data_IF_789318870522
#
_entry.id   IF_789318870522
#
_cell.length_a   1.000
_cell.length_b   1.000
_cell.length_c   1.000
_cell.angle_alpha   90.00
_cell.angle_beta   90.00
_cell.angle_gamma   90.00
#
_symmetry.space_group_name_H-M   'P 1'
#
loop_
_entity.id
_entity.type
_entity.pdbx_description
1 polymer ?
#
# COMPACT_ATOMS: atom_id res chain seq x y z
N UNK A 1 2.45 37.64 19.22
CA UNK A 1 2.52 36.41 17.87
C UNK A 1 3.86 35.68 17.78
N UNK A 2 4.13 34.55 18.19
CA UNK A 2 5.51 34.11 18.39
C UNK A 2 5.71 33.24 17.16
N UNK A 3 4.75 33.01 15.93
CA UNK A 3 5.38 32.76 15.00
C UNK A 3 4.93 31.54 14.88
N UNK A 4 4.33 30.45 15.93
CA UNK A 4 4.15 29.33 15.78
C UNK A 4 2.37 29.03 15.77
N UNK A 5 2.10 27.76 14.48
CA UNK A 5 1.08 27.39 13.93
C UNK A 5 -0.30 26.60 15.17
N UNK A 6 -1.21 27.56 15.79
CA UNK A 6 -1.28 27.11 17.03
C UNK A 6 -2.86 25.88 16.18
N UNK A 7 -3.46 26.28 15.34
CA UNK A 7 -4.60 25.79 14.64
C UNK A 7 -4.96 25.78 13.35
N UNK A 8 -5.15 24.41 12.89
CA UNK A 8 -5.41 24.10 11.29
C UNK A 8 -7.06 24.08 11.47
N UNK A 9 -8.18 24.64 10.45
CA UNK A 9 -9.46 24.61 9.80
C UNK A 9 -9.80 24.13 8.60
N UNK A 10 -10.25 22.94 8.63
CA UNK A 10 -10.69 22.40 7.16
C UNK A 10 -11.88 23.00 6.80
N UNK A 11 -12.02 22.98 5.32
CA UNK A 11 -13.51 23.76 4.89
C UNK A 11 -14.87 23.12 5.37
N UNK A 12 -14.79 21.60 5.51
CA UNK A 12 -15.86 20.69 6.20
C UNK A 12 -16.30 21.11 8.21
N UNK A 13 -15.20 21.92 8.92
CA UNK A 13 -15.35 22.43 9.82
C UNK A 13 -14.44 21.84 10.94
N UNK A 14 -13.84 20.82 10.55
CA UNK A 14 -12.92 19.79 11.38
C UNK A 14 -11.65 20.74 11.47
N UNK A 15 -11.15 20.91 12.75
CA UNK A 15 -9.83 21.52 13.00
C UNK A 15 -9.07 20.92 14.21
N UNK A 16 -7.59 21.16 13.87
CA UNK A 16 -6.26 20.65 14.68
C UNK A 16 -6.05 21.79 15.65
N UNK A 17 -5.95 21.59 16.73
CA UNK A 17 -5.12 22.84 18.11
C UNK A 17 -3.91 21.92 17.95
N UNK A 18 -3.03 22.66 17.74
CA UNK A 18 -1.59 22.40 18.60
C UNK A 18 -1.44 23.55 19.79
N UNK A 19 -0.73 22.84 20.58
CA UNK A 19 -0.56 23.32 22.11
C UNK A 19 1.56 23.68 22.58
N UNK A 20 1.71 24.65 22.67
CA UNK A 20 3.20 24.65 22.61
C UNK A 20 3.79 25.15 24.76
N UNK A 21 4.83 24.80 24.76
CA UNK A 21 5.27 25.02 26.19
C UNK A 21 6.54 25.98 25.45
N UNK A 22 6.61 27.18 25.41
CA UNK A 22 7.54 27.53 24.62
C UNK A 22 7.52 27.31 23.08
N UNK A 23 8.37 27.03 22.31
CA UNK A 23 8.87 26.77 21.32
C UNK A 23 8.14 25.17 20.95
N UNK A 24 8.57 24.52 22.12
CA UNK A 24 7.89 22.98 21.85
C UNK A 24 6.33 22.05 22.02
N UNK A 25 6.59 21.84 21.05
CA UNK A 25 4.92 21.14 20.70
C UNK A 25 4.51 20.70 21.62
N UNK A 26 3.46 20.73 22.68
CA UNK A 26 3.53 19.55 24.27
C UNK A 26 1.90 18.93 23.24
N UNK A 27 1.35 19.03 22.79
CA UNK A 27 0.16 18.90 22.15
C UNK A 27 -0.43 19.05 20.89
N UNK A 28 -0.62 17.83 20.49
CA UNK A 28 -1.73 17.52 19.44
C UNK A 28 -3.21 17.15 19.39
N UNK A 29 -4.44 18.31 18.95
CA UNK A 29 -5.47 17.20 19.75
C UNK A 29 -6.88 17.62 18.57
N UNK A 30 -8.11 17.05 18.06
CA UNK A 30 -9.12 17.27 17.43
C UNK A 30 -10.38 17.27 18.16
N UNK A 31 -11.44 17.08 17.82
CA UNK A 31 -12.65 16.59 18.66
C UNK A 31 -12.90 14.80 18.80
N UNK A 32 -11.94 14.25 18.17
CA UNK A 32 -11.53 12.99 18.15
C UNK A 32 -11.01 12.19 19.38
N UNK A 33 -9.67 12.84 19.54
CA UNK A 33 -8.66 12.54 19.81
C UNK A 33 -7.05 13.02 20.00
N UNK A 34 -6.17 13.17 21.08
CA UNK A 34 -4.87 13.81 21.28
C UNK A 34 -3.84 13.22 21.21
N UNK A 35 -2.53 13.85 20.83
CA UNK A 35 -1.16 13.25 21.29
C UNK A 35 -0.66 14.17 22.06
N UNK A 36 -0.19 13.49 23.17
CA UNK A 36 0.53 14.01 24.24
C UNK A 36 2.24 13.98 23.65
N UNK A 37 2.49 14.79 23.70
CA UNK A 37 4.46 14.98 23.43
C UNK A 37 5.10 15.05 24.71
N UNK A 38 5.98 14.87 25.26
CA UNK A 38 6.88 14.84 26.16
C UNK A 38 8.91 15.06 25.65
N UNK A 39 9.53 15.90 26.27
CA UNK A 39 10.56 15.93 25.77
C UNK A 39 12.16 15.76 26.86
N UNK A 40 13.21 14.97 26.44
CA UNK A 40 14.15 15.09 27.39
C UNK A 40 14.77 15.98 27.54
N UNK A 41 15.55 16.35 28.68
CA UNK A 41 16.29 17.83 28.99
C UNK A 41 17.31 18.20 28.16
N UNK A 42 17.48 17.19 26.81
CA UNK A 42 17.90 18.07 25.88
C UNK A 42 17.20 18.53 24.80
N UNK A 43 16.25 18.40 24.99
CA UNK A 43 15.04 19.19 24.07
C UNK A 43 14.71 17.58 23.13
N UNK A 44 14.85 16.57 22.92
CA UNK A 44 14.45 15.48 21.82
C UNK A 44 13.53 15.07 22.30
N UNK A 45 12.42 14.63 21.17
CA UNK A 45 11.01 13.97 21.50
C UNK A 45 10.94 12.73 22.29
N UNK A 46 11.10 12.75 23.73
CA UNK A 46 11.11 11.47 24.27
C UNK A 46 9.49 10.11 24.17
N UNK A 47 8.54 11.11 24.24
CA UNK A 47 7.18 10.51 24.41
C UNK A 47 6.37 10.65 23.38
N UNK A 48 5.18 10.15 22.69
CA UNK A 48 3.87 10.46 21.85
C UNK A 48 3.27 9.37 22.79
N UNK A 49 2.28 10.38 23.40
CA UNK A 49 0.98 9.16 24.01
C UNK A 49 -0.32 9.93 23.43
N UNK A 50 -0.73 8.29 23.09
CA UNK A 50 -2.49 9.31 22.61
C UNK A 50 -3.66 9.45 24.17
N UNK A 51 -4.01 9.62 23.14
CA UNK A 51 -5.83 9.91 24.12
C UNK A 51 -5.57 8.75 24.77
N UNK A 52 -5.65 7.38 24.48
CA UNK A 52 -5.89 6.64 25.40
C UNK A 52 -5.21 6.09 26.43
N UNK A 53 -3.78 6.44 26.29
CA UNK A 53 -2.90 6.53 27.12
C UNK A 53 -1.75 5.35 26.66
N UNK A 54 -1.69 4.96 25.38
CA UNK A 54 -0.67 4.38 24.73
C UNK A 54 0.13 4.94 24.51
N UNK A 55 1.63 4.78 24.78
CA UNK A 55 2.89 5.65 24.08
C UNK A 55 4.01 4.88 23.44
N UNK A 56 4.75 5.50 22.36
CA UNK A 56 5.76 5.35 21.77
C UNK A 56 7.22 5.89 22.57
N UNK A 57 7.56 5.37 22.96
CA UNK A 57 8.75 5.64 23.83
C UNK A 57 10.18 5.87 22.41
N UNK A 58 11.08 7.15 22.69
CA UNK A 58 12.20 7.36 21.89
C UNK A 58 13.39 7.58 22.81
N UNK A 59 14.59 6.86 22.42
CA UNK A 59 15.91 6.82 22.94
C UNK A 59 16.63 7.45 22.12
N UNK A 60 17.60 8.53 22.72
CA UNK A 60 18.72 9.12 22.04
C UNK A 60 20.16 8.34 22.12
N UNK A 61 21.34 8.92 21.76
CA UNK A 61 22.77 9.56 21.89
C UNK A 61 22.54 10.85 21.52
N UNK A 62 23.16 11.88 21.83
CA UNK A 62 23.25 13.00 21.48
C UNK A 62 21.76 13.58 20.91
N UNK A 63 21.87 14.28 19.65
CA UNK A 63 20.72 14.26 18.69
C UNK A 63 20.21 13.23 17.80
N UNK A 64 21.06 11.82 17.83
CA UNK A 64 20.96 10.80 17.18
C UNK A 64 19.73 10.09 17.89
N UNK A 65 18.54 9.37 17.31
CA UNK A 65 17.51 8.15 17.66
C UNK A 65 18.19 7.44 17.47
N UNK A 66 18.33 6.20 18.40
CA UNK A 66 18.98 5.23 18.94
C UNK A 66 18.12 3.70 19.51
N UNK A 67 16.75 4.20 19.35
CA UNK A 67 15.38 3.28 19.82
C UNK A 67 14.66 3.93 19.69
N UNK A 68 13.00 3.27 19.18
CA UNK A 68 11.70 3.50 18.94
C UNK A 68 11.46 2.40 19.52
N UNK A 69 10.25 2.43 20.55
CA UNK A 69 9.79 1.40 21.41
C UNK A 69 7.97 1.57 21.42
N UNK A 70 7.46 0.68 20.60
CA UNK A 70 6.01 0.62 20.84
C UNK A 70 5.18 -0.11 21.78
N UNK A 71 3.93 0.81 21.85
CA UNK A 71 3.03 0.30 23.48
C UNK A 71 2.97 -1.23 23.88
N UNK A 72 4.00 -2.66 22.97
CA UNK A 72 3.79 -3.95 23.01
C UNK A 72 5.11 -4.28 23.83
N UNK A 73 6.12 -2.73 24.16
CA UNK A 73 7.36 -3.07 24.67
C UNK A 73 8.45 -3.42 23.29
N UNK A 74 7.94 -3.72 22.07
CA UNK A 74 9.17 -4.18 21.04
C UNK A 74 9.32 -2.67 20.57
N UNK A 75 10.73 -2.96 20.59
CA UNK A 75 12.26 -2.01 19.84
C UNK A 75 12.23 -1.90 18.77
N UNK A 76 12.60 -1.01 17.50
CA UNK A 76 13.18 -0.73 16.47
C UNK A 76 14.93 -0.05 16.98
N UNK A 77 15.87 -0.31 16.41
CA UNK A 77 17.41 -0.25 17.02
C UNK A 77 18.08 0.77 15.75
N UNK A 78 18.40 2.32 16.23
CA UNK A 78 19.46 2.70 14.81
C UNK A 78 20.99 2.74 15.32
N UNK A 79 21.37 2.09 14.23
CA UNK A 79 23.01 2.78 14.84
C UNK A 79 23.17 4.16 13.59
N UNK A 80 24.56 4.71 13.75
CA UNK A 80 24.76 5.84 12.86
C UNK A 80 26.41 5.63 12.50
N UNK A 81 27.00 6.00 11.65
CA UNK A 81 28.42 6.03 11.43
C UNK A 81 28.46 7.27 10.51
N UNK A 82 29.41 8.24 11.10
CA UNK A 82 29.95 9.65 10.58
C UNK A 82 28.51 10.36 10.81
N UNK A 83 27.93 10.10 11.63
CA UNK A 83 26.09 11.11 11.54
C UNK A 83 25.05 10.36 11.09
N UNK A 84 25.65 9.21 9.72
CA UNK A 84 24.42 9.15 8.48
C UNK A 84 24.13 7.81 9.43
N UNK A 85 22.70 7.44 8.75
CA UNK A 85 22.07 6.12 9.84
C UNK A 85 22.68 4.53 9.23
N UNK A 86 23.51 4.02 9.96
CA UNK A 86 24.59 2.77 9.20
C UNK A 86 23.63 1.61 9.48
N UNK A 87 22.47 1.73 10.83
CA UNK A 87 21.87 0.68 10.24
C UNK A 87 20.59 0.73 10.73
N UNK A 88 19.56 -0.14 10.68
CA UNK A 88 18.18 -0.25 11.16
C UNK A 88 18.13 -1.78 11.62
N UNK A 89 17.78 -2.28 12.68
CA UNK A 89 16.88 -3.26 13.34
C UNK A 89 16.08 -3.73 13.82
N UNK A 90 15.61 -4.51 13.65
CA UNK A 90 13.93 -4.89 13.57
C UNK A 90 13.90 -5.31 15.13
N UNK A 91 12.64 -5.61 15.56
CA UNK A 91 12.24 -5.91 17.12
C UNK A 91 12.64 -7.07 17.89
N UNK A 92 13.21 -7.65 17.14
CA UNK A 92 14.02 -8.87 17.19
C UNK A 92 15.81 -8.91 17.41
N UNK A 93 15.86 -7.72 16.71
CA UNK A 93 17.60 -6.93 16.76
C UNK A 93 18.26 -7.62 15.76
N UNK A 94 17.44 -8.02 14.66
CA UNK A 94 17.76 -8.29 13.39
C UNK A 94 17.98 -7.22 12.24
N UNK A 95 19.30 -7.35 11.71
CA UNK A 95 19.59 -6.17 10.59
C UNK A 95 18.25 -6.11 9.66
N UNK A 96 17.71 -4.79 9.49
CA UNK A 96 16.80 -5.04 8.30
C UNK A 96 17.36 -4.21 7.26
N UNK A 97 18.05 -3.19 7.60
CA UNK A 97 18.44 -1.91 6.73
C UNK A 97 19.84 -1.88 6.89
N UNK A 98 21.09 -2.34 6.46
CA UNK A 98 22.02 -1.33 6.00
C UNK A 98 22.80 -0.78 5.09
N UNK A 99 23.16 0.59 5.54
CA UNK A 99 23.71 2.01 4.91
C UNK A 99 25.31 1.50 5.04
N UNK A 100 25.85 1.70 3.09
CA UNK A 100 27.43 2.88 3.41
C UNK A 100 27.01 4.07 2.08
N UNK A 101 28.23 4.88 2.80
CA UNK A 101 27.45 6.56 2.15
C UNK A 101 28.75 6.53 1.18
N UNK A 102 28.68 7.49 0.16
CA UNK A 102 29.98 8.32 -0.59
C UNK A 102 30.77 9.54 0.47
N UNK A 103 31.82 10.27 -0.11
CA UNK A 103 32.08 11.16 0.78
C UNK A 103 31.35 12.34 0.53
N UNK A 104 29.91 12.60 0.00
CA UNK A 104 28.74 13.66 -0.18
C UNK A 104 27.71 12.75 0.57
N UNK A 105 27.75 11.87 1.30
CA UNK A 105 26.69 11.26 2.41
C UNK A 105 25.10 11.07 1.42
N UNK A 106 25.82 10.69 0.20
CA UNK A 106 24.91 9.87 -0.55
C UNK A 106 25.24 8.19 -0.43
N UNK A 107 23.97 7.19 -0.86
CA UNK A 107 24.07 5.55 -0.07
C UNK A 107 24.18 5.15 -1.62
N UNK A 108 25.46 4.44 -1.66
CA UNK A 108 26.29 4.07 -2.65
C UNK A 108 26.03 2.66 -2.52
N UNK A 109 25.92 1.57 -0.97
CA UNK A 109 25.70 0.41 -0.71
C UNK A 109 24.59 0.57 -0.02
N UNK A 110 23.43 -0.21 -0.24
CA UNK A 110 22.40 -0.47 0.71
C UNK A 110 22.02 -2.09 0.72
N UNK A 111 21.91 -2.80 2.07
CA UNK A 111 21.05 -4.00 2.44
C UNK A 111 19.43 -3.75 2.88
N UNK A 112 18.75 -4.20 2.58
CA UNK A 112 17.50 -4.00 2.79
C UNK A 112 16.49 -5.60 2.94
N UNK A 113 16.52 -5.76 3.85
CA UNK A 113 15.68 -7.04 4.25
C UNK A 113 14.87 -7.54 3.41
N UNK A 114 13.69 -7.04 2.70
CA UNK A 114 12.47 -6.88 1.85
C UNK A 114 12.72 -7.06 0.67
N UNK A 115 13.70 -6.10 0.32
CA UNK A 115 14.09 -6.27 -1.75
C UNK A 115 15.45 -6.68 -1.99
N UNK A 116 16.65 -6.72 -1.03
CA UNK A 116 17.69 -7.54 -0.97
C UNK A 116 18.65 -6.32 -0.99
N UNK A 117 20.05 -6.79 -2.06
CA UNK A 117 21.55 -5.59 -1.60
C UNK A 117 21.44 -4.83 -2.96
N UNK A 118 21.92 -4.12 -2.84
CA UNK A 118 21.78 -2.51 -4.30
C UNK A 118 22.98 -1.51 -3.90
N UNK A 119 23.75 -1.77 -5.05
CA UNK A 119 24.43 -0.78 -5.41
C UNK A 119 23.99 0.64 -6.09
N UNK A 120 24.47 1.40 -5.94
CA UNK A 120 24.30 2.83 -6.56
C UNK A 120 25.00 3.76 -7.07
N UNK A 121 24.98 4.35 -8.12
CA UNK A 121 26.32 4.87 -8.48
C UNK A 121 25.40 6.43 -9.04
N UNK A 122 25.91 7.68 -9.16
CA UNK A 122 25.37 9.05 -9.30
C UNK A 122 26.55 9.43 -10.60
N UNK A 123 25.92 10.22 -11.59
CA UNK A 123 26.40 10.60 -12.69
C UNK A 123 26.02 12.10 -12.94
N UNK A 124 26.07 13.26 -11.99
CA UNK A 124 25.82 14.45 -12.36
C UNK A 124 25.74 15.03 -13.27
N UNK A 125 26.82 14.84 -14.26
CA UNK A 125 26.84 15.13 -15.26
C UNK A 125 25.74 15.21 -16.35
N UNK A 126 25.59 13.69 -16.61
CA UNK A 126 24.61 13.20 -17.09
C UNK A 126 23.52 13.08 -16.77
N UNK A 127 23.34 13.63 -15.28
CA UNK A 127 21.69 13.43 -14.75
C UNK A 127 21.41 12.26 -14.69
N UNK A 128 22.03 11.46 -14.69
CA UNK A 128 22.00 9.88 -14.20
C UNK A 128 22.04 9.25 -12.74
N UNK A 129 21.31 8.89 -12.68
CA UNK A 129 21.29 7.87 -11.11
C UNK A 129 20.87 6.37 -11.52
N UNK A 130 21.93 5.57 -11.30
CA UNK A 130 21.82 3.58 -11.38
C UNK A 130 21.80 2.99 -10.25
N UNK A 131 20.83 2.21 -10.06
CA UNK A 131 20.72 0.86 -9.00
C UNK A 131 20.93 -0.35 -9.79
N UNK A 132 21.64 -1.58 -9.16
CA UNK A 132 22.34 -2.39 -9.28
C UNK A 132 21.76 -3.43 -8.24
N UNK A 133 21.15 -4.54 -8.46
CA UNK A 133 20.66 -5.85 -7.45
C UNK A 133 22.17 -6.85 -7.43
N UNK A 134 22.28 -7.76 -6.63
CA UNK A 134 23.47 -8.75 -6.65
C UNK A 134 22.67 -9.95 -7.50
N UNK A 135 20.78 -9.62 -7.81
CA UNK A 135 20.85 -10.68 -8.24
C UNK A 135 20.47 -10.46 -10.12
N UNK A 136 21.04 -8.89 -10.79
CA UNK A 136 20.94 -8.92 -12.14
C UNK A 136 19.67 -7.74 -12.13
N UNK A 137 19.31 -7.34 -11.34
CA UNK A 137 18.14 -6.25 -11.61
C UNK A 137 19.19 -4.53 -11.66
N UNK A 138 18.45 -4.09 -12.17
CA UNK A 138 19.16 -2.80 -13.22
C UNK A 138 17.99 -1.55 -13.05
N UNK A 139 18.15 -0.35 -12.75
CA UNK A 139 17.46 0.34 -13.18
C UNK A 139 18.26 1.76 -13.19
N UNK A 140 18.24 2.56 -14.16
CA UNK A 140 18.65 3.70 -14.50
C UNK A 140 17.90 5.26 -14.66
N UNK A 141 17.97 5.62 -14.08
CA UNK A 141 17.04 7.08 -14.10
C UNK A 141 17.68 8.10 -14.94
N UNK A 142 17.49 9.01 -15.71
CA UNK A 142 18.04 9.88 -16.27
C UNK A 142 16.96 11.51 -16.13
N UNK A 143 17.17 12.46 -15.63
CA UNK A 143 16.35 14.02 -14.96
C UNK A 143 17.28 14.42 -16.36
N UNK A 144 16.08 15.87 -16.28
CA UNK A 144 16.30 16.88 -17.17
C UNK A 144 16.71 17.98 -16.31
N UNK A 145 16.87 19.14 -16.49
CA UNK A 145 17.42 20.80 -15.76
C UNK A 145 16.93 20.87 -14.49
N UNK A 146 15.48 20.74 -14.61
CA UNK A 146 14.42 21.10 -13.59
C UNK A 146 14.34 19.29 -12.54
N UNK A 147 15.11 18.34 -12.71
CA UNK A 147 15.10 17.54 -11.18
C UNK A 147 13.62 16.43 -12.08
N UNK A 148 13.14 16.67 -13.14
CA UNK A 148 12.02 15.67 -13.67
C UNK A 148 12.69 13.80 -14.52
N UNK A 149 12.05 13.43 -14.00
CA UNK A 149 12.13 12.20 -14.74
C UNK A 149 12.29 11.69 -16.00
N UNK A 150 12.84 12.07 -17.13
CA UNK A 150 12.57 12.02 -18.56
C UNK A 150 13.10 10.60 -19.18
N UNK A 151 13.97 9.87 -18.77
CA UNK A 151 13.96 8.31 -18.85
C UNK A 151 14.37 7.35 -17.79
N UNK A 152 13.08 6.11 -17.97
CA UNK A 152 13.13 5.06 -17.09
C UNK A 152 13.77 3.73 -17.46
N UNK A 153 15.03 2.99 -17.31
CA UNK A 153 15.97 2.20 -17.96
C UNK A 153 16.01 1.07 -17.18
N UNK A 154 15.33 -0.03 -17.15
CA UNK A 154 15.67 -1.39 -16.80
C UNK A 154 16.23 -2.35 -17.87
N UNK A 155 15.94 -3.88 -17.29
CA UNK A 155 16.43 -5.03 -18.31
C UNK A 155 15.45 -5.19 -19.10
N UNK A 156 14.24 -4.73 -19.12
CA UNK A 156 13.26 -4.96 -20.31
C UNK A 156 13.04 -3.59 -21.20
N UNK A 157 13.43 -2.71 -21.18
CA UNK A 157 13.86 -1.78 -21.70
C UNK A 157 13.83 -0.04 -21.18
N UNK A 158 13.83 0.74 -21.98
CA UNK A 158 13.51 2.41 -21.59
C UNK A 158 11.89 3.02 -22.09
N UNK A 159 11.81 3.45 -20.58
CA UNK A 159 10.48 4.30 -20.62
C UNK A 159 10.69 5.66 -20.84
N UNK A 160 9.75 6.69 -21.37
CA UNK A 160 10.23 7.82 -21.51
C UNK A 160 9.25 8.74 -21.14
N UNK A 161 9.77 9.77 -20.91
CA UNK A 161 8.44 10.75 -20.26
C UNK A 161 8.72 12.61 -21.01
N UNK A 162 7.96 13.02 -21.28
CA UNK A 162 8.01 14.91 -21.46
C UNK A 162 7.21 15.86 -20.84
N UNK A 163 7.32 17.01 -20.54
CA UNK A 163 6.69 18.01 -19.96
C UNK A 163 6.94 19.27 -20.56
N UNK A 164 5.62 19.60 -20.64
CA UNK A 164 5.13 21.43 -20.64
C UNK A 164 6.55 22.53 -20.02
N UNK A 165 5.86 23.87 -20.56
CA UNK A 165 6.79 24.42 -19.61
C UNK A 165 6.50 25.00 -18.31
N UNK A 166 4.72 24.39 -17.99
CA UNK A 166 4.70 24.65 -16.63
C UNK A 166 4.72 23.07 -15.79
N UNK A 167 5.69 22.11 -16.32
CA UNK A 167 6.14 21.42 -15.35
C UNK A 167 5.27 20.11 -15.17
N UNK A 168 4.13 20.21 -16.28
CA UNK A 168 2.94 19.32 -16.83
C UNK A 168 3.33 17.96 -17.73
N UNK A 169 3.09 16.96 -17.42
CA UNK A 169 3.09 15.18 -18.22
C UNK A 169 2.38 15.52 -19.42
N UNK A 170 3.31 15.82 -20.52
CA UNK A 170 2.36 15.74 -22.06
C UNK A 170 2.95 14.27 -22.53
N UNK A 171 3.77 13.46 -22.28
CA UNK A 171 3.40 12.38 -23.14
C UNK A 171 4.10 11.80 -21.78
N UNK A 172 3.72 9.74 -22.11
CA UNK A 172 4.80 8.73 -21.75
C UNK A 172 5.11 7.85 -22.96
N UNK A 173 5.94 7.32 -23.31
CA UNK A 173 6.75 6.42 -24.24
C UNK A 173 6.63 5.19 -23.14
N UNK A 174 6.05 3.85 -23.54
CA UNK A 174 6.34 2.75 -22.70
C UNK A 174 7.45 1.64 -23.34
N UNK A 175 7.70 1.20 -23.05
CA UNK A 175 9.03 -0.07 -23.33
C UNK A 175 9.05 -0.65 -24.69
N UNK A 176 7.74 -0.98 -25.19
CA UNK A 176 7.51 -1.28 -26.54
C UNK A 176 7.62 -0.17 -27.49
N UNK A 177 7.53 1.14 -26.90
CA UNK A 177 7.91 2.39 -27.83
C UNK A 177 6.18 3.03 -28.52
N UNK A 178 5.13 2.45 -27.41
CA UNK A 178 3.62 3.03 -27.55
C UNK A 178 3.86 4.45 -27.08
N UNK A 179 2.89 5.56 -27.35
CA UNK A 179 3.27 6.63 -26.82
C UNK A 179 1.72 7.10 -26.30
N UNK A 180 1.47 7.54 -25.33
CA UNK A 180 0.28 8.55 -24.59
C UNK A 180 0.93 9.51 -24.30
N UNK A 181 -0.16 10.54 -25.16
CA UNK A 181 -0.51 11.80 -24.66
C UNK A 181 -1.85 13.02 -23.85
N UNK A 182 -0.84 13.57 -23.17
CA UNK A 182 -1.77 14.08 -22.02
C UNK A 182 -1.99 15.33 -22.33
N UNK A 183 -3.07 16.28 -22.27
CA UNK A 183 -3.72 17.97 -22.68
C UNK A 183 -4.22 17.52 -20.87
N UNK A 184 -3.57 18.75 -20.57
CA UNK A 184 -4.26 20.00 -19.44
C UNK A 184 -5.02 21.29 -19.77
N UNK A 185 -6.24 21.40 -19.01
CA UNK A 185 -6.93 22.85 -19.10
C UNK A 185 -5.90 23.26 -18.28
N UNK A 186 -6.22 25.18 -18.39
CA UNK A 186 -5.38 26.08 -17.48
C UNK A 186 -5.49 25.83 -16.29
N UNK A 187 -6.06 25.32 -15.59
CA UNK A 187 -5.82 25.38 -14.14
C UNK A 187 -4.58 23.72 -14.09
N UNK A 188 -4.27 23.34 -14.80
CA UNK A 188 -3.30 22.35 -14.95
C UNK A 188 -3.79 20.83 -14.44
N UNK A 189 -5.48 20.66 -14.67
CA UNK A 189 -6.19 19.28 -15.06
C UNK A 189 -5.68 18.38 -16.00
N UNK A 190 -5.58 17.36 -16.05
CA UNK A 190 -6.04 16.41 -16.87
C UNK A 190 -6.94 16.80 -18.05
N UNK A 191 -7.14 17.96 -19.33
CA UNK A 191 -8.26 17.67 -19.98
C UNK A 191 -8.61 16.28 -21.09
N UNK A 192 -7.43 16.06 -21.36
CA UNK A 192 -7.49 14.61 -22.27
C UNK A 192 -6.66 13.43 -21.93
N UNK A 193 -6.93 12.61 -22.33
CA UNK A 193 -5.58 11.32 -22.70
C UNK A 193 -5.87 10.91 -23.99
N UNK A 194 -4.82 10.88 -24.75
CA UNK A 194 -4.87 10.08 -25.89
C UNK A 194 -4.06 8.44 -26.23
N UNK A 195 -4.75 7.76 -26.48
CA UNK A 195 -4.08 6.37 -26.12
C UNK A 195 -2.74 5.71 -27.26
N UNK A 196 -2.12 5.29 -27.55
CA UNK A 196 -1.15 4.92 -28.76
C UNK A 196 -2.28 4.38 -30.03
N UNK A 197 -3.85 3.81 -30.13
CA UNK A 197 -4.36 3.32 -30.89
C UNK A 197 -5.31 4.69 -31.36
N UNK A 198 -4.71 5.88 -30.75
CA UNK A 198 -5.94 6.62 -31.06
C UNK A 198 -7.23 6.84 -30.14
N UNK A 199 -7.25 6.14 -29.88
CA UNK A 199 -9.01 6.72 -29.15
C UNK A 199 -8.31 7.42 -28.04
N UNK A 200 -9.48 8.06 -27.61
CA UNK A 200 -9.21 8.97 -26.09
C UNK A 200 -10.17 9.41 -24.82
N UNK A 201 -10.10 9.60 -23.93
CA UNK A 201 -10.80 9.82 -22.46
C UNK A 201 -10.40 11.47 -22.95
N UNK A 202 -11.71 12.30 -22.31
CA UNK A 202 -11.60 13.11 -22.16
C UNK A 202 -12.71 13.72 -20.03
N UNK A 203 -12.10 14.71 -19.59
CA UNK A 203 -12.21 14.93 -18.39
C UNK A 203 -12.68 17.03 -18.56
N UNK A 204 -13.92 17.03 -17.98
CA UNK A 204 -14.12 18.51 -17.57
C UNK A 204 -14.46 18.84 -16.31
N UNK A 205 -14.41 19.85 -15.54
CA UNK A 205 -13.70 20.06 -14.25
C UNK A 205 -14.66 21.15 -13.69
N UNK A 206 -14.91 21.36 -12.59
CA UNK A 206 -15.69 22.76 -11.83
C UNK A 206 -14.66 23.29 -11.54
N UNK A 207 -14.47 24.70 -10.70
CA UNK A 207 -13.91 25.76 -10.11
C UNK A 207 -12.97 25.00 -9.48
N UNK A 208 -13.38 24.19 -8.12
CA UNK A 208 -12.38 23.28 -7.40
C UNK A 208 -12.11 22.48 -7.47
N UNK A 209 -11.73 21.93 -8.89
CA UNK A 209 -10.92 21.07 -9.56
C UNK A 209 -11.53 19.72 -9.53
N UNK A 210 -12.96 19.37 -9.05
CA UNK A 210 -13.50 17.79 -8.96
C UNK A 210 -13.94 17.52 -10.66
N UNK A 211 -14.30 16.64 -11.07
CA UNK A 211 -14.69 16.11 -12.39
C UNK A 211 -15.95 16.15 -12.75
N UNK A 212 -16.69 16.96 -13.15
CA UNK A 212 -17.56 17.23 -13.32
C UNK A 212 -18.42 16.50 -15.06
N UNK A 213 -17.66 16.00 -15.76
CA UNK A 213 -17.94 15.23 -16.48
C UNK A 213 -16.77 14.05 -17.29
N UNK A 214 -16.91 13.25 -17.46
CA UNK A 214 -15.90 12.18 -17.85
C UNK A 214 -16.39 11.44 -19.46
N UNK A 215 -15.62 11.14 -20.43
CA UNK A 215 -16.17 10.55 -21.13
C UNK A 215 -14.74 9.21 -21.76
N UNK A 216 -15.63 8.19 -21.39
CA UNK A 216 -14.79 6.76 -21.70
C UNK A 216 -14.22 6.84 -23.05
N UNK A 217 -12.74 5.96 -23.59
CA UNK A 217 -12.73 5.32 -24.81
C UNK A 217 -13.84 5.11 -25.55
N UNK A 218 -14.82 4.60 -25.31
CA UNK A 218 -16.31 4.23 -25.98
C UNK A 218 -17.60 5.57 -26.33
N UNK A 219 -17.29 6.62 -25.76
CA UNK A 219 -18.09 7.89 -26.14
C UNK A 219 -18.59 7.80 -24.99
N UNK A 220 -19.07 6.66 -24.14
CA UNK A 220 -19.84 6.87 -22.80
C UNK A 220 -19.91 8.15 -21.92
N UNK A 221 -20.70 8.84 -21.58
CA UNK A 221 -20.20 10.07 -20.77
C UNK A 221 -20.61 10.10 -19.50
N UNK A 222 -20.05 9.80 -18.07
CA UNK A 222 -20.80 10.12 -17.12
C UNK A 222 -20.46 11.64 -16.57
N UNK A 223 -21.81 12.00 -15.49
CA UNK A 223 -21.56 12.96 -14.92
C UNK A 223 -21.59 12.93 -13.31
N UNK A 224 -20.85 14.05 -12.55
CA UNK A 224 -21.35 14.07 -11.12
C UNK A 224 -21.35 15.56 -11.15
N UNK A 225 -22.05 15.53 -9.44
CA UNK A 225 -22.32 16.71 -9.16
C UNK A 225 -21.81 16.81 -7.55
N UNK A 226 -21.59 17.84 -7.26
CA UNK A 226 -20.20 17.66 -5.91
C UNK A 226 -21.31 19.20 -4.42
N UNK A 227 -21.14 18.70 -3.48
CA UNK A 227 -21.34 19.79 -2.27
C UNK A 227 -20.16 20.36 -1.99
N UNK A 228 -20.24 21.59 -1.59
CA UNK A 228 -18.89 22.63 -0.78
C UNK A 228 -17.94 22.37 -0.52
N UNK A 229 -18.00 20.85 0.11
CA UNK A 229 -17.00 19.81 0.62
C UNK A 229 -15.88 19.29 -0.66
N UNK A 230 -16.34 18.96 -1.78
CA UNK A 230 -15.93 18.57 -2.85
C UNK A 230 -16.37 16.89 -2.62
N UNK A 231 -17.62 16.52 -2.40
CA UNK A 231 -18.25 15.46 -2.04
C UNK A 231 -19.36 15.14 -3.14
N UNK A 232 -19.20 13.74 -3.91
CA UNK A 232 -20.21 13.42 -4.70
C UNK A 232 -21.97 13.59 -4.04
N UNK A 233 -22.75 14.43 -4.94
CA UNK A 233 -24.07 14.70 -4.29
C UNK A 233 -24.60 13.67 -5.56
N UNK A 234 -24.69 13.59 -6.69
CA UNK A 234 -24.85 12.63 -7.52
C UNK A 234 -23.96 11.94 -8.88
N UNK A 235 -23.80 11.12 -9.04
CA UNK A 235 -23.02 10.35 -9.98
C UNK A 235 -23.86 9.84 -11.07
N UNK A 236 -23.90 9.89 -12.12
CA UNK A 236 -24.67 9.74 -13.70
C UNK A 236 -23.72 8.72 -14.49
N UNK A 237 -24.31 7.49 -14.45
CA UNK A 237 -23.68 6.55 -15.80
C UNK A 237 -24.28 6.99 -17.43
N UNK A 238 -22.95 6.27 -18.06
CA UNK A 238 -23.36 6.78 -19.64
C UNK A 238 -24.76 6.06 -20.40
N UNK A 239 -25.64 5.38 -19.18
CA UNK A 239 -26.93 5.15 -19.92
C UNK A 239 -28.19 5.80 -19.11
N UNK A 240 -27.48 7.21 -18.38
CA UNK A 240 -28.57 7.91 -17.65
C UNK A 240 -28.78 7.52 -16.01
N UNK A 241 -28.62 6.31 -15.61
CA UNK A 241 -28.75 6.01 -14.39
C UNK A 241 -28.17 6.76 -13.64
N UNK A 242 -29.39 7.08 -12.61
CA UNK A 242 -28.03 8.19 -11.30
C UNK A 242 -28.36 7.83 -10.13
N UNK A 243 -27.24 7.73 -9.21
CA UNK A 243 -26.75 7.49 -8.04
C UNK A 243 -26.67 8.61 -6.93
N UNK A 244 -27.89 8.78 -6.38
CA UNK A 244 -27.26 9.87 -5.11
C UNK A 244 -27.01 9.75 -3.56
N UNK A 245 -25.88 10.61 -3.32
CA UNK A 245 -25.51 10.89 -2.28
C UNK A 245 -26.00 11.66 -1.01
N UNK A 246 -25.97 11.52 0.60
CA UNK A 246 -25.95 12.21 1.26
C UNK A 246 -24.86 12.23 2.23
N UNK A 247 -25.03 13.41 2.55
CA UNK A 247 -23.54 13.37 3.72
C UNK A 247 -23.92 14.14 5.04
N UNK A 248 -23.30 13.58 6.38
CA UNK A 248 -22.55 14.68 7.29
C UNK A 248 -22.32 15.78 7.59
N UNK A 249 -22.47 16.59 8.82
CA UNK A 249 -21.36 17.75 8.74
C UNK A 249 -19.76 17.55 8.69
N UNK A 250 -19.76 16.18 9.44
CA UNK A 250 -18.11 15.53 9.67
C UNK A 250 -18.04 15.03 8.33
N UNK A 251 -18.88 14.93 6.91
CA UNK A 251 -18.54 14.08 5.99
C UNK A 251 -18.60 12.86 6.26
N UNK A 252 -19.21 12.46 6.58
CA UNK A 252 -19.54 10.46 6.80
C UNK A 252 -20.63 10.39 5.69
N UNK A 253 -21.27 9.16 4.94
CA UNK A 253 -21.92 8.88 3.94
C UNK A 253 -23.23 8.48 4.59
N UNK A 254 -24.01 9.28 4.78
CA UNK A 254 -25.52 9.02 5.38
C UNK A 254 -26.47 8.43 4.57
N UNK A 255 -26.43 8.46 3.30
CA UNK A 255 -27.13 7.78 2.30
C UNK A 255 -27.06 7.11 1.04
N UNK A 256 -26.96 6.47 0.53
CA UNK A 256 -26.65 6.47 -0.82
C UNK A 256 -28.06 5.68 -1.75
N UNK A 257 -28.96 6.51 -2.41
CA UNK A 257 -29.97 5.72 -3.59
C UNK A 257 -29.67 5.92 -4.89
N UNK A 258 -29.63 4.54 -5.17
CA UNK A 258 -29.42 3.52 -6.39
C UNK A 258 -30.61 4.01 -7.47
N UNK A 259 -30.21 4.05 -8.76
CA UNK A 259 -31.14 4.59 -9.97
C UNK A 259 -32.88 3.98 -9.81
N UNK A 260 -32.79 3.27 -9.58
CA UNK A 260 -34.41 2.44 -9.34
C UNK A 260 -35.34 2.68 -7.73
N UNK A 261 -34.47 3.72 -6.90
CA UNK A 261 -34.72 4.38 -5.63
C UNK A 261 -34.31 3.60 -4.65
N UNK A 262 -33.80 2.18 -4.57
CA UNK A 262 -33.33 1.44 -3.24
C UNK A 262 -32.48 2.53 -2.51
N UNK A 263 -32.52 2.67 -1.39
CA UNK A 263 -31.33 3.00 -0.61
C UNK A 263 -30.99 2.76 0.61
N UNK A 264 -29.33 2.73 0.60
CA UNK A 264 -28.92 1.84 2.05
C UNK A 264 -28.52 3.29 2.49
N UNK A 265 -28.52 3.24 3.90
CA UNK A 265 -27.88 4.14 4.85
C UNK A 265 -27.22 3.81 6.31
N UNK A 266 -26.17 4.64 6.31
CA UNK A 266 -25.33 4.80 7.37
C UNK A 266 -25.52 5.05 8.50
N UNK A 267 -24.78 4.96 9.36
CA UNK A 267 -24.84 5.70 10.69
C UNK A 267 -23.67 5.62 11.57
N UNK A 268 -23.29 6.89 12.18
CA UNK A 268 -21.57 6.69 12.75
C UNK A 268 -21.93 7.25 14.10
N UNK A 269 -20.35 6.90 14.99
CA UNK A 269 -20.16 7.33 16.26
C UNK A 269 -19.23 8.96 16.09
N UNK A 270 -19.57 9.10 17.16
CA UNK A 270 -18.78 10.87 17.35
C UNK A 270 -17.22 10.86 16.52
N UNK A 271 -16.56 9.85 16.26
CA UNK A 271 -15.27 9.71 15.93
C UNK A 271 -15.43 9.37 14.54
N UNK A 272 -16.81 9.43 13.58
CA UNK A 272 -16.80 8.77 12.61
C UNK A 272 -16.73 7.50 12.15
N UNK A 273 -16.85 6.27 12.83
CA UNK A 273 -16.63 4.74 12.69
C UNK A 273 -18.46 4.77 12.63
N UNK A 274 -18.78 3.76 10.99
CA UNK A 274 -19.62 3.66 10.75
C UNK A 274 -19.90 2.43 11.61
N UNK A 275 -20.96 3.02 12.59
CA UNK A 275 -21.65 1.94 13.82
C UNK A 275 -22.98 0.97 13.07
N UNK A 276 -23.11 1.34 12.07
CA UNK A 276 -24.59 0.73 11.37
C UNK A 276 -24.45 0.80 9.40
N UNK A 277 -25.56 -0.13 9.17
CA UNK A 277 -25.40 -0.26 7.61
C UNK A 277 -26.57 -0.73 7.57
N UNK A 278 -28.12 -0.34 6.93
CA UNK A 278 -29.15 -0.88 6.83
C UNK A 278 -29.65 -0.76 4.92
N UNK A 279 -29.95 -1.19 4.47
CA UNK A 279 -30.09 -2.04 3.24
C UNK A 279 -31.37 -1.33 2.82
N UNK A 280 -31.87 -1.63 1.17
CA UNK A 280 -33.20 -0.95 1.20
C UNK A 280 -34.51 -1.58 1.81
N UNK A 281 -34.11 -3.39 1.76
CA UNK A 281 -34.90 -3.83 2.32
C UNK A 281 -35.30 -3.83 4.19
N UNK A 282 -34.63 -2.91 4.42
CA UNK A 282 -34.42 -2.70 5.94
C UNK A 282 -33.54 -4.02 6.52
N UNK A 283 -32.85 -4.70 6.02
CA UNK A 283 -32.07 -5.44 7.16
C UNK A 283 -30.58 -4.73 7.67
N UNK A 284 -30.55 -4.57 8.97
CA UNK A 284 -29.84 -4.12 9.47
C UNK A 284 -28.27 -4.89 9.79
N UNK A 285 -27.34 -4.20 9.44
CA UNK A 285 -25.76 -4.61 10.28
C UNK A 285 -25.25 -4.07 11.14
N UNK A 286 -24.70 -3.97 12.65
CA UNK A 286 -24.16 -3.18 13.40
C UNK A 286 -22.26 -3.48 13.36
N UNK A 287 -22.01 -2.12 13.95
CA UNK A 287 -20.76 -2.30 14.32
C UNK A 287 -20.02 -1.34 15.76
N UNK A 288 -19.16 -2.06 16.30
CA UNK A 288 -18.91 -1.59 18.04
C UNK A 288 -17.17 -1.39 17.81
N UNK A 289 -16.76 -0.36 18.42
CA UNK A 289 -15.78 0.04 17.99
C UNK A 289 -15.05 0.62 19.61
N UNK A 290 -13.42 0.18 19.77
CA UNK A 290 -13.07 0.68 21.00
C UNK A 290 -12.35 2.36 20.90
N UNK A 291 -12.26 2.83 21.95
CA UNK A 291 -11.54 4.05 21.79
C UNK A 291 -10.30 4.54 21.08
N UNK A 292 -9.92 3.95 20.61
CA UNK A 292 -8.86 3.78 19.25
C UNK A 292 -9.63 3.66 17.96
N UNK A 293 -10.62 3.37 17.72
CA UNK A 293 -11.24 3.28 16.57
C UNK A 293 -11.71 1.41 16.14
N UNK A 294 -10.87 0.49 17.12
CA UNK A 294 -10.69 -0.39 16.49
C UNK A 294 -11.93 -1.16 16.52
N UNK A 295 -12.69 -1.96 15.69
CA UNK A 295 -13.62 -2.75 15.36
C UNK A 295 -13.81 -3.87 16.45
N UNK A 296 -14.25 -4.12 17.85
CA UNK A 296 -14.14 -5.02 19.06
C UNK A 296 -15.74 -5.86 18.89
N UNK A 297 -16.60 -5.57 17.53
CA UNK A 297 -17.90 -6.15 17.48
C UNK A 297 -18.64 -6.16 16.01
N UNK A 298 -19.31 -6.71 15.69
CA UNK A 298 -19.90 -6.85 14.37
C UNK A 298 -21.29 -7.70 14.54
N UNK A 299 -22.20 -7.36 14.26
CA UNK A 299 -23.48 -8.06 14.02
C UNK A 299 -23.98 -8.08 12.75
N UNK A 300 -24.16 -9.18 12.05
CA UNK A 300 -24.92 -9.32 11.20
C UNK A 300 -26.45 -9.29 10.95
N UNK A 301 -26.68 -8.94 9.86
CA UNK A 301 -28.23 -8.61 9.36
C UNK A 301 -29.27 -9.63 9.81
N UNK A 302 -28.68 -11.37 10.63
CA UNK A 302 -29.59 -12.06 11.24
C UNK A 302 -29.37 -12.61 12.66
N UNK A 303 -28.17 -11.30 12.90
CA UNK A 303 -28.30 -10.94 14.70
C UNK A 303 -27.16 -11.88 15.20
N UNK A 304 -26.13 -12.60 14.14
CA UNK A 304 -25.00 -13.70 14.76
C UNK A 304 -23.81 -12.61 14.88
N UNK A 305 -23.15 -12.58 16.05
CA UNK A 305 -22.24 -11.50 16.44
C UNK A 305 -20.36 -12.32 16.87
N UNK A 306 -19.99 -10.96 15.94
CA UNK A 306 -18.14 -11.92 16.26
C UNK A 306 -17.37 -10.54 17.09
N UNK A 307 -16.53 -10.68 17.58
CA UNK A 307 -16.14 -10.14 18.54
C UNK A 307 -14.64 -10.03 18.04
N UNK A 308 -13.86 -9.07 18.72
CA UNK A 308 -12.37 -8.83 18.59
C UNK A 308 -11.88 -8.62 19.67
N UNK A 309 -10.38 -9.28 19.87
CA UNK A 309 -9.93 -8.50 20.26
C UNK A 309 -8.26 -8.24 20.23
N UNK A 310 -7.38 -7.28 20.83
CA UNK A 310 -6.70 -6.74 20.42
C UNK A 310 -5.25 -6.65 21.23
N UNK A 311 -4.23 -6.87 21.02
CA UNK A 311 -3.03 -5.97 21.87
C UNK A 311 -3.19 -5.13 21.91
N UNK A 312 -1.97 -3.81 23.03
CA UNK A 312 -2.37 -2.77 23.05
C UNK A 312 -1.91 -1.77 21.59
N UNK A 313 -0.17 -2.25 20.91
CA UNK A 313 -0.28 -2.11 20.03
C UNK A 313 -1.01 -2.17 18.57
N UNK A 314 -2.20 -2.63 19.00
CA UNK A 314 -3.29 -2.75 17.94
C UNK A 314 -3.36 -4.24 17.21
N UNK A 315 -2.66 -5.52 17.51
CA UNK A 315 -2.60 -7.10 16.66
C UNK A 315 -3.65 -7.43 16.87
N UNK A 316 -4.27 -8.19 16.21
CA UNK A 316 -5.71 -8.93 16.44
C UNK A 316 -5.14 -10.12 17.12
N UNK A 317 -5.45 -10.68 18.49
CA UNK A 317 -5.39 -11.55 18.78
C UNK A 317 -6.50 -12.92 19.22
N UNK A 318 -7.75 -12.57 19.54
CA UNK A 318 -8.56 -13.19 19.12
C UNK A 318 -9.80 -12.90 18.59
N UNK A 319 -10.61 -13.80 17.86
CA UNK A 319 -11.98 -13.24 17.38
C UNK A 319 -13.07 -14.29 17.90
N UNK A 320 -14.16 -14.55 18.15
CA UNK A 320 -15.67 -15.25 19.12
C UNK A 320 -16.63 -15.27 18.23
N UNK A 321 -17.09 -16.30 17.52
CA UNK A 321 -18.18 -15.67 16.51
C UNK A 321 -19.41 -15.76 17.54
N UNK A 322 -20.55 -16.13 16.74
CA UNK A 322 -21.55 -16.02 17.39
C UNK A 322 -22.31 -17.28 18.41
N UNK A 323 -21.67 -18.52 17.86
CA UNK A 323 -21.52 -20.14 18.65
C UNK A 323 -20.78 -19.92 19.56
N UNK A 324 -19.84 -18.96 20.23
CA UNK A 324 -18.97 -18.97 21.02
C UNK A 324 -17.61 -19.60 20.82
N UNK A 325 -17.42 -19.80 19.54
CA UNK A 325 -16.13 -20.48 19.26
C UNK A 325 -15.13 -19.63 19.34
N UNK A 326 -13.94 -19.73 19.27
CA UNK A 326 -12.76 -19.13 19.36
C UNK A 326 -11.70 -19.45 18.64
N UNK A 327 -11.34 -18.46 17.50
CA UNK A 327 -10.16 -18.32 17.25
C UNK A 327 -9.22 -17.39 17.35
N UNK A 328 -7.78 -18.21 18.13
CA UNK A 328 -6.42 -16.97 18.12
C UNK A 328 -5.71 -17.25 17.26
N UNK A 329 -4.38 -15.41 17.86
CA UNK A 329 -3.93 -15.61 16.90
C UNK A 329 -2.47 -15.37 17.91
N UNK A 330 -1.52 -15.76 17.39
CA UNK A 330 -0.24 -15.32 18.15
C UNK A 330 0.66 -14.51 17.55
N UNK A 331 0.73 -13.79 17.41
CA UNK A 331 2.03 -12.81 17.20
C UNK A 331 3.79 -12.65 17.68
N UNK A 332 4.73 -12.73 17.13
CA UNK A 332 5.90 -12.29 17.14
C UNK A 332 6.56 -10.71 18.06
N UNK A 333 7.70 -10.99 17.80
CA UNK A 333 8.13 -9.77 18.81
C UNK A 333 8.14 -8.43 17.28
N UNK A 334 8.44 -9.20 16.15
CA UNK A 334 7.87 -8.35 14.72
C UNK A 334 6.36 -8.37 14.19
N UNK A 335 5.80 -8.11 15.13
CA UNK A 335 4.05 -8.55 15.20
C UNK A 335 3.39 -9.13 14.16
N UNK A 336 4.32 -10.19 13.67
CA UNK A 336 3.81 -11.50 12.45
C UNK A 336 3.78 -12.20 13.36
N UNK A 337 2.30 -12.88 12.45
CA UNK A 337 1.58 -14.29 13.22
C UNK A 337 2.21 -15.34 13.17
N UNK A 338 2.81 -16.01 14.33
CA UNK A 338 3.50 -16.98 14.40
C UNK A 338 2.72 -18.22 14.47
N UNK A 339 1.59 -18.13 15.03
CA UNK A 339 0.35 -19.33 15.53
C UNK A 339 -0.95 -18.55 15.45
N UNK A 340 -1.32 -19.49 14.66
CA UNK A 340 -3.43 -19.24 14.54
C UNK A 340 -3.85 -20.41 14.86
N UNK A 341 -5.36 -20.83 15.70
CA UNK A 341 -6.08 -21.58 15.92
C UNK A 341 -7.36 -21.58 14.85
N UNK A 342 -8.00 -22.77 14.18
CA UNK A 342 -9.32 -22.45 13.63
C UNK A 342 -10.58 -22.52 14.61
N UNK A 343 -11.33 -22.71 14.49
CA UNK A 343 -12.81 -22.32 15.37
C UNK A 343 -12.91 -23.60 16.52
N UNK A 344 -12.20 -24.82 16.17
CA UNK A 344 -11.98 -25.96 17.14
C UNK A 344 -11.02 -26.01 17.91
N UNK A 345 -10.30 -25.09 17.97
CA UNK A 345 -8.90 -24.92 18.72
C UNK A 345 -7.68 -25.72 17.90
N UNK A 346 -7.81 -26.23 16.97
CA UNK A 346 -6.75 -26.85 16.28
C UNK A 346 -5.62 -25.44 15.61
N UNK A 347 -4.52 -25.41 16.84
CA UNK A 347 -3.19 -25.02 15.61
C UNK A 347 -2.47 -25.33 14.45
N UNK A 348 -2.07 -24.11 13.69
CA UNK A 348 -1.28 -24.18 12.60
C UNK A 348 -0.23 -23.30 13.55
N UNK A 349 1.05 -23.17 12.94
CA UNK A 349 2.27 -22.72 13.37
C UNK A 349 3.34 -22.20 11.90
N UNK A 350 3.52 -20.99 12.17
CA UNK A 350 4.60 -20.24 11.42
C UNK A 350 5.95 -19.90 11.71
N UNK A 351 7.17 -19.95 10.90
CA UNK A 351 8.35 -20.11 10.60
C UNK A 351 8.54 -18.78 10.04
N UNK A 352 8.69 -17.69 10.54
CA UNK A 352 9.08 -17.05 9.19
C UNK A 352 10.19 -16.24 9.77
N UNK A 353 11.05 -15.24 7.63
CA UNK A 353 12.20 -14.77 8.15
C UNK A 353 12.01 -13.49 8.28
N UNK A 354 13.14 -12.64 7.95
CA UNK A 354 12.93 -11.43 8.43
C UNK A 354 11.97 -10.29 7.99
N UNK A 355 11.73 -10.81 6.36
CA UNK A 355 10.91 -10.12 5.23
C UNK A 355 9.42 -10.90 5.60
N UNK A 356 9.08 -11.38 6.90
CA UNK A 356 7.41 -12.00 7.02
C UNK A 356 7.26 -13.02 5.84
N UNK A 357 7.84 -13.51 5.57
CA UNK A 357 7.82 -14.80 5.04
C UNK A 357 7.86 -16.07 5.46
N UNK A 358 6.71 -16.91 4.74
CA UNK A 358 6.85 -18.21 5.92
C UNK A 358 8.40 -18.75 5.15
N UNK A 359 8.83 -19.39 6.39
CA UNK A 359 9.82 -20.70 6.01
C UNK A 359 9.43 -21.73 6.02
N UNK A 360 8.41 -22.46 6.95
CA UNK A 360 7.63 -23.16 7.24
C UNK A 360 6.33 -23.12 8.24
N UNK A 361 5.11 -23.92 7.47
CA UNK A 361 3.63 -24.29 7.88
C UNK A 361 4.09 -25.24 8.75
N UNK A 362 3.71 -25.45 9.90
CA UNK A 362 3.11 -26.52 10.50
C UNK A 362 1.33 -26.78 11.14
N UNK A 363 0.89 -27.67 10.19
CA UNK A 363 -0.43 -27.86 10.22
C UNK A 363 -0.95 -28.53 11.99
N UNK A 364 -2.28 -28.90 12.09
CA UNK A 364 -2.68 -29.13 13.59
C UNK A 364 -2.30 -30.54 13.53
N UNK A 365 -1.84 -31.57 12.68
CA UNK A 365 -1.65 -32.35 12.83
C UNK A 365 -0.33 -33.14 12.69
N UNK A 366 0.61 -32.34 12.75
CA UNK A 366 2.14 -31.85 12.86
C UNK A 366 2.66 -32.76 11.13
N UNK A 367 1.82 -32.07 9.93
CA UNK A 367 2.47 -32.16 8.60
C UNK A 367 2.70 -30.88 8.70
N UNK A 368 4.10 -30.93 7.68
CA UNK A 368 5.24 -29.39 7.80
C UNK A 368 5.31 -29.26 5.89
N UNK A 369 4.91 -28.05 5.76
CA UNK A 369 5.18 -27.60 4.57
C UNK A 369 6.41 -26.26 4.08
N UNK A 370 7.68 -26.44 3.77
CA UNK A 370 8.51 -25.78 3.98
C UNK A 370 8.96 -24.81 2.70
N UNK A 371 8.65 -23.39 2.64
CA UNK A 371 9.56 -22.24 1.25
C UNK A 371 10.82 -22.13 1.81
N UNK A 372 11.30 -21.70 0.46
CA UNK A 372 12.20 -21.28 0.11
C UNK A 372 12.51 -20.10 -0.73
N UNK A 373 12.99 -19.20 -0.60
CA UNK A 373 13.24 -17.54 -1.53
C UNK A 373 14.24 -17.02 -2.00
N UNK A 374 14.30 -16.63 -3.26
CA UNK A 374 15.92 -15.49 -3.17
C UNK A 374 16.05 -14.32 -2.50
N UNK A 375 16.61 -13.64 -3.10
CA UNK A 375 17.34 -12.49 -2.28
C UNK A 375 16.12 -11.61 -2.56
N UNK A 376 15.61 -11.35 -3.58
CA UNK A 376 13.94 -10.83 -3.90
C UNK A 376 12.72 -10.92 -3.26
N UNK A 377 12.69 -12.41 -2.55
CA UNK A 377 11.64 -12.50 -1.87
C UNK A 377 10.55 -13.33 -2.74
N UNK A 378 10.91 -13.52 -3.96
CA UNK A 378 10.72 -14.60 -4.74
C UNK A 378 10.45 -16.45 -4.36
N UNK A 379 9.66 -16.84 -4.20
CA UNK A 379 9.30 -18.09 -3.83
C UNK A 379 9.99 -18.79 -4.94
N UNK A 380 10.89 -19.79 -4.65
CA UNK A 380 11.74 -20.64 -5.32
C UNK A 380 11.59 -22.05 -5.05
N UNK A 381 10.81 -22.75 -4.39
CA UNK A 381 11.09 -23.71 -3.57
C UNK A 381 9.86 -24.06 -2.75
N UNK A 382 8.53 -25.32 -2.87
CA UNK A 382 7.63 -25.23 -1.66
C UNK A 382 7.75 -27.18 -1.51
N UNK A 383 8.04 -26.98 -0.28
CA UNK A 383 8.08 -28.84 -0.18
C UNK A 383 7.17 -29.38 1.04
N UNK A 384 6.30 -29.88 0.58
CA UNK A 384 5.00 -30.75 1.44
C UNK A 384 5.43 -32.05 2.30
N UNK A 385 4.94 -32.00 3.26
CA UNK A 385 4.91 -33.43 4.34
C UNK A 385 5.20 -34.79 3.45
N UNK A 386 5.38 -34.88 2.03
CA UNK A 386 5.35 -36.12 1.60
C UNK A 386 6.79 -35.94 1.00
N UNK A 387 7.03 -34.75 0.79
CA UNK A 387 8.33 -34.16 0.13
C UNK A 387 8.32 -34.00 -1.68
N UNK A 388 7.52 -33.92 -1.55
CA UNK A 388 7.00 -33.16 -2.92
C UNK A 388 7.52 -31.56 -3.09
N UNK A 389 8.43 -31.50 -3.83
CA UNK A 389 8.67 -29.79 -4.32
C UNK A 389 9.29 -29.45 -5.50
N UNK A 390 7.97 -28.58 -5.79
CA UNK A 390 7.85 -28.09 -7.21
C UNK A 390 9.37 -26.84 -6.98
N UNK A 391 9.51 -26.12 -7.72
CA UNK A 391 10.62 -25.04 -8.23
C UNK A 391 10.34 -24.09 -9.07
N UNK A 392 10.54 -22.66 -8.93
CA UNK A 392 10.44 -21.98 -9.33
C UNK A 392 11.37 -20.73 -9.86
N UNK A 393 11.59 -20.78 -11.03
CA UNK A 393 12.63 -19.55 -11.31
C UNK A 393 12.31 -18.04 -12.05
N UNK A 394 12.68 -17.33 -11.75
CA UNK A 394 12.30 -15.97 -12.14
C UNK A 394 13.29 -15.06 -13.20
N UNK A 395 13.34 -13.89 -14.12
CA UNK A 395 14.07 -13.38 -14.37
C UNK A 395 14.22 -11.81 -13.33
N UNK A 396 15.49 -11.34 -14.02
CA UNK A 396 15.55 -10.26 -13.13
C UNK A 396 14.41 -9.36 -12.99
N UNK A 397 13.60 -8.82 -13.35
CA UNK A 397 12.06 -8.69 -13.35
C UNK A 397 11.26 -8.97 -12.05
N UNK A 398 11.88 -10.06 -11.44
CA UNK A 398 10.51 -10.93 -11.01
C UNK A 398 9.70 -11.91 -11.59
N UNK A 399 9.52 -11.86 -12.66
CA UNK A 399 8.28 -12.99 -13.20
C UNK A 399 9.21 -14.11 -13.31
N UNK A 400 8.14 -15.08 -13.23
CA UNK A 400 8.54 -16.20 -13.18
C UNK A 400 8.51 -16.91 -14.18
N UNK A 401 9.83 -17.26 -14.95
CA UNK A 401 9.87 -17.89 -16.12
C UNK A 401 9.81 -19.37 -16.29
N UNK A 402 9.78 -20.21 -14.96
CA UNK A 402 9.57 -21.68 -15.41
C UNK A 402 8.87 -21.81 -13.89
N UNK A 403 8.36 -22.90 -14.56
CA UNK A 403 7.84 -23.60 -12.80
C UNK A 403 7.98 -25.33 -13.24
N UNK A 404 8.56 -26.31 -12.49
CA UNK A 404 8.86 -27.62 -12.36
C UNK A 404 8.43 -28.20 -11.17
N UNK A 405 7.35 -29.00 -11.60
CA UNK A 405 6.36 -30.00 -10.91
C UNK A 405 7.13 -30.89 -10.24
N UNK A 406 6.51 -31.75 -9.06
CA UNK A 406 7.52 -32.67 -8.49
C UNK A 406 8.10 -33.64 -9.23
N UNK A 407 6.97 -34.12 -9.99
CA UNK A 407 7.23 -35.22 -10.83
C UNK A 407 8.39 -34.96 -12.54
N UNK A 408 8.60 -33.74 -12.16
CA UNK A 408 9.69 -33.04 -12.83
C UNK A 408 9.27 -32.43 -14.52
N UNK A 409 7.76 -32.37 -14.38
CA UNK A 409 7.09 -31.59 -15.70
C UNK A 409 8.06 -29.81 -15.51
N UNK A 410 8.03 -29.39 -16.67
CA UNK A 410 8.29 -27.99 -16.54
C UNK A 410 7.16 -27.53 -17.51
N UNK A 411 6.53 -26.15 -16.90
CA UNK A 411 5.97 -25.11 -17.70
C UNK A 411 7.21 -24.06 -17.18
N UNK A 412 7.35 -23.51 -19.08
CA UNK A 412 7.48 -22.17 -19.07
C UNK A 412 6.90 -21.00 -19.56
N UNK A 413 7.05 -19.71 -19.35
CA UNK A 413 6.36 -19.15 -19.31
C UNK A 413 7.88 -17.64 -20.32
N UNK A 414 6.88 -16.74 -20.90
CA UNK A 414 7.01 -15.88 -21.69
C UNK A 414 6.63 -14.33 -21.60
N UNK A 415 7.77 -12.93 -21.78
CA UNK A 415 7.03 -12.16 -21.26
C UNK A 415 6.98 -10.94 -22.58
N UNK A 416 6.97 -9.60 -22.21
CA UNK A 416 6.98 -8.50 -23.26
C UNK A 416 7.67 -7.76 -22.46
N UNK A 417 8.40 -6.57 -22.97
CA UNK A 417 8.84 -5.72 -21.98
C UNK A 417 8.43 -4.98 -20.87
N UNK A 418 7.05 -4.91 -21.21
CA UNK A 418 5.83 -4.33 -20.51
C UNK A 418 5.88 -5.22 -19.26
N UNK A 419 6.36 -6.26 -19.42
CA UNK A 419 5.85 -7.62 -18.39
C UNK A 419 4.61 -8.29 -18.46
N UNK A 420 3.57 -8.03 -19.72
CA UNK A 420 2.46 -9.19 -20.05
C UNK A 420 2.80 -10.61 -20.30
N UNK A 421 2.59 -11.29 -20.06
CA UNK A 421 2.98 -13.00 -20.68
C UNK A 421 2.34 -12.92 -21.67
N UNK A 422 2.92 -13.17 -22.63
CA UNK A 422 2.88 -13.85 -24.03
C UNK A 422 2.97 -15.19 -24.64
N UNK A 423 3.36 -16.17 -23.64
CA UNK A 423 3.51 -17.50 -24.06
C UNK A 423 3.66 -17.88 -23.05
N UNK A 424 2.88 -19.11 -22.70
CA UNK A 424 3.19 -20.63 -21.78
C UNK A 424 3.50 -21.51 -22.69
N UNK A 425 4.26 -22.50 -21.58
CA UNK A 425 4.55 -24.14 -22.33
C UNK A 425 4.46 -24.51 -21.55
N UNK A 426 3.54 -25.95 -21.54
CA UNK A 426 3.40 -27.38 -20.80
C UNK A 426 4.19 -28.13 -21.19
N UNK A 427 4.25 -28.99 -20.15
CA UNK A 427 5.33 -30.31 -19.83
C UNK A 427 5.25 -30.76 -21.27
N UNK A 428 4.33 -31.54 -21.97
CA UNK A 428 4.26 -32.35 -22.92
C UNK A 428 4.84 -31.26 -24.18
N UNK A 429 5.20 -29.77 -24.29
CA UNK A 429 5.64 -28.73 -25.32
C UNK A 429 4.60 -28.09 -26.18
N UNK A 430 2.89 -28.46 -25.45
CA UNK A 430 2.16 -27.67 -25.89
C UNK A 430 2.27 -25.63 -26.10
N UNK A 431 1.89 -25.19 -26.92
CA UNK A 431 2.25 -23.90 -26.20
C UNK A 431 0.81 -22.79 -26.73
N UNK A 432 0.83 -21.91 -25.87
CA UNK A 432 -0.39 -21.24 -25.47
C UNK A 432 0.29 -19.56 -25.76
N UNK A 433 -0.44 -18.92 -27.23
CA UNK A 433 0.42 -17.48 -26.91
C UNK A 433 -0.98 -16.73 -26.38
N UNK A 434 -0.46 -15.04 -26.18
CA UNK A 434 -1.18 -14.33 -25.96
C UNK A 434 -0.54 -12.71 -27.21
N UNK A 435 -1.55 -11.92 -27.56
CA UNK A 435 -0.73 -11.08 -28.59
C UNK A 435 -1.57 -10.06 -27.78
N UNK A 436 -0.94 -8.85 -27.71
CA UNK A 436 -1.26 -7.91 -26.91
C UNK A 436 -1.74 -6.20 -28.15
N UNK A 437 -2.61 -5.83 -28.06
CA UNK A 437 -2.20 -4.23 -28.89
C UNK A 437 -1.43 -3.21 -28.30
N UNK A 438 -1.21 -1.97 -28.74
CA UNK A 438 -0.34 -0.76 -28.29
C UNK A 438 -1.03 0.06 -27.13
N UNK A 439 -2.25 -0.71 -26.72
CA UNK A 439 -3.20 -0.10 -25.67
C UNK A 439 -2.45 -0.98 -24.39
N UNK A 440 -1.96 -2.44 -24.57
CA UNK A 440 -2.07 -3.58 -23.47
C UNK A 440 -3.32 -4.45 -23.74
N UNK A 441 -4.06 -4.05 -24.19
CA UNK A 441 -5.23 -5.26 -24.31
C UNK A 441 -5.02 -6.44 -25.42
N UNK A 442 -5.73 -7.56 -24.83
CA UNK A 442 -5.46 -8.98 -25.50
C UNK A 442 -6.07 -8.58 -27.13
N UNK A 443 -5.70 -8.85 -27.80
CA UNK A 443 -5.73 -8.67 -29.35
C UNK A 443 -6.37 -9.96 -29.38
N UNK A 444 -5.13 -10.99 -29.55
CA UNK A 444 -5.50 -12.70 -29.83
C UNK A 444 -4.83 -13.36 -28.52
N UNK A 445 -5.89 -14.35 -28.61
CA UNK A 445 -5.09 -15.64 -27.72
C UNK A 445 -4.82 -16.99 -29.02
N UNK A 446 -3.89 -18.18 -28.52
CA UNK A 446 -4.23 -19.28 -29.48
C UNK A 446 -3.40 -20.52 -28.26
N UNK A 447 -4.46 -21.31 -28.19
CA UNK A 447 -4.32 -22.56 -27.42
C UNK A 447 -3.11 -23.83 -27.79
N UNK A 448 -2.63 -24.32 -27.09
CA UNK A 448 -1.57 -25.55 -27.62
C UNK A 448 -2.14 -26.64 -28.25
#
# INVERSE_FOLDING_TARGET
DNGLLERISYLDGNTISLSYNGDQLTRISNDTGSFALSYNSEGNLETVTDSTGRSILLSYDGDSLISAENPDGDSLRYTYENGLLATVQNFKGEVYVENTYDSEGRVIHQYAADIGTFDFTYDPENRRNTSTGSDGYYLSIVYDELGRIIESTNENGTQKFSYDELNQRVSETDREGNTTYYEHDNNGNISAITYPDGTSESYSYDEDRNVTSFIDRNGNTSSYTYNGNGQVLTSTDGRGNTTAYEYDAMGNLLSQTDAEGNTTTYTYDNTGNCTSVTDAKGNKSSMEYDGQGRLISQTDTQGNTVTYEYTEAGKLVKTTDAQGNIQTYVVDGNGFNSSESDWMGNHTTYERNIQNQVLKMTDPMGNSTTYGYDERGNMTVTTDANGHSPTYTYDAAGQMISMTTANGGTWSYKYDKDGRQVSSTDPAGGTSTTVYDSTGRTSSTTDA
#
